data_IF_926904696877
#
_entry.id   IF_926904696877
#
_cell.length_a   1.000
_cell.length_b   1.000
_cell.length_c   1.000
_cell.angle_alpha   90.00
_cell.angle_beta   90.00
_cell.angle_gamma   90.00
#
_symmetry.space_group_name_H-M   'P 1'
#
loop_
_entity.id
_entity.type
_entity.pdbx_description
1 polymer ?
#
# COMPACT_ATOMS: atom_id res chain seq x y z
N UNK A 1 7.08 4.99 9.15
CA UNK A 1 8.50 4.15 8.31
C UNK A 1 9.49 3.23 9.46
N UNK A 2 9.25 4.05 10.64
CA UNK A 2 9.68 2.95 11.58
C UNK A 2 9.50 0.82 11.39
N UNK A 3 8.13 0.84 11.21
CA UNK A 3 7.27 -0.57 11.22
C UNK A 3 7.79 -1.36 9.61
N UNK A 4 9.02 -1.01 8.71
CA UNK A 4 9.13 -0.78 7.60
C UNK A 4 8.99 -2.59 7.58
N UNK A 5 10.07 -2.98 8.45
CA UNK A 5 11.13 -3.99 8.78
C UNK A 5 9.43 -5.46 8.63
N UNK A 6 8.72 -4.39 9.72
CA UNK A 6 7.63 -5.70 9.49
C UNK A 6 6.70 -5.72 8.41
N UNK A 7 6.84 -5.06 7.61
CA UNK A 7 5.89 -4.85 6.57
C UNK A 7 6.65 -5.48 5.33
N UNK A 8 7.22 -5.72 5.18
CA UNK A 8 8.50 -6.10 4.11
C UNK A 8 7.53 -7.02 3.03
N UNK A 9 7.65 -8.34 4.41
CA UNK A 9 6.83 -9.43 3.97
C UNK A 9 5.41 -9.46 2.94
N UNK A 10 4.92 -8.28 3.21
CA UNK A 10 3.53 -8.45 2.92
C UNK A 10 2.94 -8.19 1.94
N UNK A 11 1.40 -8.48 0.63
CA UNK A 11 1.94 -7.64 -0.59
C UNK A 11 1.30 -6.55 -0.04
N UNK A 12 1.43 -5.42 -0.39
CA UNK A 12 1.00 -4.13 -0.43
C UNK A 12 0.23 -3.32 -1.23
N UNK A 13 -0.75 -2.94 -1.67
CA UNK A 13 -1.00 -1.86 -2.55
C UNK A 13 -1.55 -0.80 -1.85
N UNK A 14 -0.79 0.42 -2.54
CA UNK A 14 -1.42 1.80 -1.69
C UNK A 14 -1.40 2.58 -3.07
N UNK A 15 -2.31 3.56 -2.97
CA UNK A 15 -3.52 4.73 -3.30
C UNK A 15 -3.27 5.98 -2.59
N UNK A 16 -2.78 7.17 -3.05
CA UNK A 16 -2.57 8.45 -2.12
C UNK A 16 -2.84 9.32 -3.76
N UNK A 17 -4.01 10.49 -2.93
CA UNK A 17 -4.35 12.00 -3.74
C UNK A 17 -2.96 12.50 -3.97
N UNK A 18 -2.40 13.29 -5.00
CA UNK A 18 -1.36 14.05 -5.21
C UNK A 18 -2.10 15.33 -4.61
N UNK A 19 -3.64 15.63 -4.48
CA UNK A 19 -3.94 16.93 -3.88
C UNK A 19 -3.98 16.83 -2.40
N UNK A 20 -4.19 15.68 -1.83
CA UNK A 20 -5.13 15.28 -0.49
C UNK A 20 -4.24 16.91 0.41
N UNK A 21 -5.19 17.50 0.54
CA UNK A 21 -4.82 18.12 1.78
C UNK A 21 -4.96 18.32 3.37
N UNK A 22 -5.47 16.89 3.95
CA UNK A 22 -5.58 16.82 5.03
C UNK A 22 -4.09 15.53 5.62
N UNK A 23 -3.92 14.73 4.39
CA UNK A 23 -2.47 13.61 4.49
C UNK A 23 -1.85 13.93 3.53
N UNK A 24 -0.32 14.65 3.69
CA UNK A 24 0.55 14.82 2.84
C UNK A 24 0.84 13.88 2.13
N UNK A 25 0.73 13.46 0.14
CA UNK A 25 0.96 13.02 -0.21
C UNK A 25 1.92 12.14 0.37
N UNK A 26 3.45 13.06 0.34
CA UNK A 26 4.82 12.72 0.91
C UNK A 26 4.78 11.57 1.74
N UNK A 27 3.54 11.70 3.19
CA UNK A 27 3.63 10.67 4.02
C UNK A 27 3.53 8.73 3.60
N UNK A 28 2.61 9.01 2.17
CA UNK A 28 2.69 7.83 1.51
C UNK A 28 4.18 7.33 0.50
N UNK A 29 4.93 8.10 0.18
CA UNK A 29 5.89 7.72 -0.23
C UNK A 29 7.42 7.78 0.56
N UNK A 30 7.05 8.28 1.90
CA UNK A 30 8.49 7.90 2.49
C UNK A 30 7.82 6.36 3.26
N UNK A 31 6.63 5.72 3.46
CA UNK A 31 6.19 4.52 3.89
C UNK A 31 6.80 3.46 2.83
N UNK A 32 6.59 3.67 1.11
CA UNK A 32 6.51 2.96 0.35
C UNK A 32 8.31 2.84 0.12
N UNK A 33 8.93 4.16 0.47
CA UNK A 33 10.83 3.74 0.50
C UNK A 33 11.11 3.44 1.49
N UNK A 34 10.26 3.19 2.69
CA UNK A 34 10.84 2.81 3.58
C UNK A 34 10.91 1.22 3.77
N UNK A 35 9.50 0.84 3.38
CA UNK A 35 9.24 -0.46 2.76
C UNK A 35 10.10 -1.45 2.09
N UNK A 36 10.93 -0.51 0.63
CA UNK A 36 11.76 -0.91 -0.29
C UNK A 36 12.86 -0.81 0.25
N UNK A 37 13.78 0.07 1.28
CA UNK A 37 14.58 -0.05 1.58
C UNK A 37 14.75 -1.12 2.50
N UNK A 38 14.05 -1.52 3.38
CA UNK A 38 14.03 -2.66 4.50
C UNK A 38 13.79 -3.86 3.44
N UNK A 39 14.05 -3.84 1.80
CA UNK A 39 14.17 -5.35 1.01
C UNK A 39 12.40 -5.67 0.79
N UNK A 40 11.34 -5.02 1.09
CA UNK A 40 10.27 -5.25 0.68
C UNK A 40 10.19 -5.06 -1.10
N UNK A 41 9.44 -6.70 -1.45
CA UNK A 41 9.30 -6.69 -3.25
C UNK A 41 7.93 -6.76 -3.39
N UNK A 42 6.88 -6.75 -2.82
CA UNK A 42 5.61 -6.82 -3.28
C UNK A 42 4.69 -5.52 -3.06
N UNK A 43 5.54 -4.71 -2.85
CA UNK A 43 4.64 -3.32 -2.53
C UNK A 43 4.63 -2.32 -3.92
N UNK A 44 3.40 -2.14 -4.52
CA UNK A 44 2.61 -1.03 -5.32
C UNK A 44 2.26 0.03 -4.91
N UNK A 45 2.46 1.31 -5.68
CA UNK A 45 1.98 2.68 -5.38
C UNK A 45 1.21 3.12 -6.33
N UNK A 46 -0.18 3.57 -6.62
CA UNK A 46 -1.13 4.14 -7.35
C UNK A 46 -1.03 5.40 -7.11
N UNK A 47 -0.45 6.04 -7.66
CA UNK A 47 -0.48 8.23 -7.60
C UNK A 47 -1.67 8.33 -7.98
N UNK A 48 -2.79 9.41 -7.65
CA UNK A 48 -3.69 9.83 -8.24
C UNK A 48 -3.78 11.08 -8.37
N UNK A 49 -3.22 11.59 -9.90
CA UNK A 49 -2.93 12.64 -10.14
C UNK A 49 -4.79 13.83 -9.83
N UNK A 50 -4.36 15.11 -8.90
CA UNK A 50 -5.17 16.01 -9.00
C UNK A 50 -6.06 15.37 -7.80
N UNK A 51 -6.10 14.61 -7.44
CA UNK A 51 -7.29 14.06 -6.41
C UNK A 51 -6.32 14.08 -5.03
N UNK A 52 -7.79 14.63 -4.38
CA UNK A 52 -7.78 15.21 -2.74
C UNK A 52 -8.04 14.39 -1.84
N UNK A 53 -8.44 14.73 -0.74
CA UNK A 53 -8.41 13.02 0.44
C UNK A 53 -9.11 12.19 0.32
N UNK A 54 -10.54 12.28 -0.78
CA UNK A 54 -11.32 11.05 -1.39
C UNK A 54 -10.88 10.08 -2.52
N UNK A 55 -9.62 9.83 -2.18
CA UNK A 55 -8.76 8.88 -2.78
C UNK A 55 -9.21 7.12 -2.99
N UNK A 56 -10.23 7.10 -1.83
CA UNK A 56 -10.39 5.80 -1.65
C UNK A 56 -11.69 5.25 -3.34
N UNK A 57 -12.58 6.38 -2.90
CA UNK A 57 -13.12 6.27 -4.17
C UNK A 57 -12.51 6.01 -5.84
N UNK A 58 -11.50 6.10 -6.13
CA UNK A 58 -10.88 6.06 -7.15
C UNK A 58 -10.14 4.69 -6.57
N UNK A 59 -9.79 3.81 -5.57
CA UNK A 59 -8.88 2.95 -5.47
C UNK A 59 -9.96 1.41 -5.37
N UNK A 60 -11.26 2.17 -4.47
CA UNK A 60 -12.25 0.96 -5.08
C UNK A 60 -13.29 0.80 -6.27
N UNK A 61 -12.48 1.72 -6.94
CA UNK A 61 -13.57 1.83 -8.47
C UNK A 61 -12.38 1.09 -9.38
N UNK A 62 -10.67 0.56 -8.99
CA UNK A 62 -9.81 -0.22 -9.75
C UNK A 62 -10.12 -1.32 -9.84
N UNK A 63 -10.33 -1.59 -11.24
CA UNK A 63 -11.14 -3.04 -11.88
C UNK A 63 -9.86 -4.06 -11.03
N UNK A 64 -8.96 -4.27 -11.34
CA UNK A 64 -7.75 -5.25 -10.54
C UNK A 64 -7.85 -4.94 -9.36
N UNK A 65 -8.87 -4.33 -8.33
CA UNK A 65 -8.15 -4.34 -6.75
C UNK A 65 -8.71 -5.62 -6.19
N UNK A 66 -9.64 -5.95 -6.37
CA UNK A 66 -10.65 -7.13 -6.11
C UNK A 66 -9.68 -8.17 -6.32
N UNK A 67 -9.50 -8.21 -7.88
CA UNK A 67 -8.90 -9.54 -7.91
C UNK A 67 -6.97 -10.02 -7.39
N UNK A 68 -6.64 -8.69 -7.47
CA UNK A 68 -5.32 -8.43 -6.18
C UNK A 68 -5.60 -8.97 -5.17
N UNK A 69 -6.81 -8.38 -4.41
CA UNK A 69 -7.17 -9.01 -3.50
C UNK A 69 -7.58 -9.82 -2.82
N UNK A 70 -7.83 -11.06 -3.74
CA UNK A 70 -8.39 -12.62 -4.07
C UNK A 70 -7.02 -13.48 -4.21
N UNK A 71 -5.96 -12.96 -4.33
CA UNK A 71 -4.81 -13.70 -4.76
C UNK A 71 -4.15 -13.49 -3.39
N UNK A 72 -4.31 -12.72 -2.52
CA UNK A 72 -3.26 -12.59 -1.23
C UNK A 72 -3.67 -14.02 -0.62
N UNK A 73 -2.59 -14.56 0.21
CA UNK A 73 -3.28 -15.43 1.44
C UNK A 73 -2.46 -14.84 2.37
N UNK A 74 -2.96 -15.24 3.47
CA UNK A 74 -2.46 -14.67 5.09
C UNK A 74 -0.21 -15.75 5.18
N UNK A 75 0.66 -14.67 4.90
CA UNK A 75 1.90 -15.31 4.83
C UNK A 75 2.27 -17.20 5.37
N UNK A 76 2.27 -18.21 4.82
CA UNK A 76 2.51 -19.13 5.29
C UNK A 76 3.27 -19.08 7.04
N UNK A 77 3.91 -18.02 6.67
CA UNK A 77 4.53 -18.44 8.51
C UNK A 77 3.77 -17.75 9.66
N UNK A 78 2.32 -17.48 9.38
CA UNK A 78 1.95 -17.74 10.46
C UNK A 78 0.61 -18.31 10.25
N UNK A 79 0.39 -19.14 9.50
CA UNK A 79 -0.26 -20.17 9.42
C UNK A 79 0.36 -21.84 10.62
N UNK A 80 1.49 -21.53 10.77
CA UNK A 80 2.11 -22.31 11.53
C UNK A 80 2.53 -21.70 13.12
N UNK A 81 1.75 -20.42 13.34
CA UNK A 81 1.58 -20.06 14.70
C UNK A 81 0.22 -20.23 15.48
N UNK A 82 -0.29 -20.99 15.03
CA UNK A 82 -1.63 -21.39 16.03
C UNK A 82 -0.93 -23.15 16.18
#
# INVERSE_FOLDING_TARGET
PEDADKLKGLPIWVFHGTADSAVPFQRSVEMVDAIKKAGGTTIQFTTLEGIGHNSWSAAYATPDLYQWLGKQTLSKNKAQAK
#
